data_IF_969064581211
#
_entry.id   IF_969064581211
#
_cell.length_a   1.000
_cell.length_b   1.000
_cell.length_c   1.000
_cell.angle_alpha   90.00
_cell.angle_beta   90.00
_cell.angle_gamma   90.00
#
_symmetry.space_group_name_H-M   'P 1'
#
loop_
_entity.id
_entity.type
_entity.pdbx_description
1 polymer ?
#
# COMPACT_ATOMS: atom_id res chain seq x y z
N UNK A 1 1.83 22.86 4.68
CA UNK A 1 0.72 22.74 5.74
C UNK A 1 -0.33 21.79 5.57
N UNK A 2 -1.40 22.03 4.54
CA UNK A 2 -2.62 21.18 4.19
C UNK A 2 -1.70 20.00 3.87
N UNK A 3 -0.95 19.82 3.06
CA UNK A 3 -0.40 18.83 2.27
C UNK A 3 0.51 17.94 3.40
N UNK A 4 0.55 18.10 3.92
CA UNK A 4 2.17 17.94 4.99
C UNK A 4 0.36 16.80 6.47
N UNK A 5 -0.17 17.54 6.52
CA UNK A 5 -0.91 17.00 7.58
C UNK A 5 -1.83 15.59 6.86
N UNK A 6 -2.59 15.90 5.64
CA UNK A 6 -2.89 14.54 4.72
C UNK A 6 -2.00 13.59 5.07
N UNK A 7 -0.50 13.70 4.03
CA UNK A 7 0.35 12.33 4.15
C UNK A 7 0.27 11.74 5.94
N UNK A 8 0.15 12.48 6.63
CA UNK A 8 0.38 12.00 8.26
C UNK A 8 -0.84 11.29 8.45
N UNK A 9 -2.04 11.58 7.91
CA UNK A 9 -3.26 10.80 8.14
C UNK A 9 -3.09 9.16 7.32
N UNK A 10 -2.66 9.85 6.11
CA UNK A 10 -2.98 8.98 5.15
C UNK A 10 -1.47 7.46 5.82
N UNK A 11 -0.44 8.17 6.19
CA UNK A 11 0.45 7.19 7.21
C UNK A 11 -0.10 6.40 8.17
N UNK A 12 -0.38 7.18 8.82
CA UNK A 12 -1.41 6.68 9.81
C UNK A 12 -2.68 5.24 9.61
N UNK A 13 -3.50 5.61 8.36
CA UNK A 13 -4.13 4.83 8.01
C UNK A 13 -3.99 3.77 7.51
N UNK A 14 -3.04 3.67 6.64
CA UNK A 14 -2.14 2.37 6.44
C UNK A 14 -1.44 1.65 7.63
N UNK A 15 -1.02 2.43 8.11
CA UNK A 15 -0.74 1.78 9.54
C UNK A 15 -2.01 0.37 10.39
N UNK A 16 -3.34 1.25 10.32
CA UNK A 16 -4.45 0.71 11.06
C UNK A 16 -4.64 0.10 10.03
N UNK A 17 -4.59 0.02 8.85
CA UNK A 17 -4.59 -1.25 8.05
C UNK A 17 -4.12 -2.71 7.31
N UNK A 18 -2.69 -2.10 7.92
CA UNK A 18 -1.73 -3.01 8.45
C UNK A 18 -1.82 -4.00 9.20
N UNK A 19 -2.44 -3.40 10.42
CA UNK A 19 -2.29 -4.08 11.65
C UNK A 19 -3.47 -4.67 11.69
N UNK A 20 -4.85 -4.42 10.78
CA UNK A 20 -6.06 -5.21 10.30
C UNK A 20 -5.91 -6.16 9.84
N UNK A 21 -4.52 -6.07 8.85
CA UNK A 21 -4.51 -7.09 8.07
C UNK A 21 -3.68 -8.33 8.87
N UNK A 22 -3.07 -7.75 9.90
CA UNK A 22 -1.87 -8.89 10.39
C UNK A 22 -2.89 -9.58 11.65
N UNK A 23 -3.51 -8.42 12.31
CA UNK A 23 -4.38 -9.15 13.58
C UNK A 23 -5.67 -9.55 13.53
N UNK A 24 -6.62 -9.61 12.29
CA UNK A 24 -7.78 -9.63 12.10
C UNK A 24 -8.30 -11.25 12.11
N UNK A 25 -9.60 -11.70 12.27
CA UNK A 25 -9.76 -12.87 12.61
C UNK A 25 -9.21 -14.21 11.39
N UNK A 26 -8.70 -14.96 11.51
CA UNK A 26 -8.20 -16.56 10.86
C UNK A 26 -9.76 -17.29 10.47
N UNK A 27 -10.55 -16.92 9.62
CA UNK A 27 -11.15 -17.74 8.75
C UNK A 27 -10.77 -17.94 7.44
N UNK A 28 -11.02 -18.93 7.01
CA UNK A 28 -10.72 -19.47 5.80
C UNK A 28 -11.18 -18.77 4.55
N UNK A 29 -11.93 -18.00 4.60
CA UNK A 29 -11.97 -17.27 3.17
C UNK A 29 -11.66 -15.59 3.38
N UNK A 30 -11.32 -15.50 4.71
CA UNK A 30 -10.49 -14.18 4.57
C UNK A 30 -8.81 -14.94 4.32
N UNK A 31 -8.51 -16.05 4.13
CA UNK A 31 -7.16 -16.69 3.77
C UNK A 31 -6.93 -15.97 2.19
N UNK A 32 -7.77 -16.65 1.72
CA UNK A 32 -8.30 -16.75 0.33
C UNK A 32 -8.44 -15.19 -0.42
N UNK A 33 -9.02 -14.18 0.19
CA UNK A 33 -9.03 -12.84 -0.02
C UNK A 33 -7.85 -12.57 0.29
N UNK A 34 -7.19 -12.61 1.34
CA UNK A 34 -5.46 -12.75 1.51
C UNK A 34 -5.11 -12.80 -0.10
N UNK A 35 -4.78 -13.87 -0.57
CA UNK A 35 -4.39 -14.29 -1.65
C UNK A 35 -4.55 -13.54 -2.58
N UNK A 36 -5.93 -13.31 -3.04
CA UNK A 36 -6.37 -12.73 -4.02
C UNK A 36 -5.74 -11.21 -3.39
N UNK A 37 -5.89 -10.49 -2.91
CA UNK A 37 -5.36 -9.56 -2.71
C UNK A 37 -4.07 -8.94 -2.72
N UNK A 38 -3.54 -10.21 -2.63
CA UNK A 38 -1.61 -10.05 -2.41
C UNK A 38 -1.28 -10.11 -4.00
N UNK A 39 -2.26 -11.02 -4.84
CA UNK A 39 -1.45 -10.97 -6.31
C UNK A 39 -2.13 -9.84 -7.10
N UNK A 40 -3.26 -9.12 -6.84
CA UNK A 40 -3.26 -7.56 -7.21
C UNK A 40 -2.44 -6.69 -6.71
N UNK A 41 -2.68 -6.54 -5.46
CA UNK A 41 -1.72 -5.30 -5.23
C UNK A 41 0.00 -5.40 -4.72
N UNK A 42 0.92 -6.25 -4.98
CA UNK A 42 1.97 -6.52 -4.78
C UNK A 42 2.21 -6.24 -6.31
N UNK A 43 2.31 -6.70 -7.47
CA UNK A 43 2.46 -6.48 -8.46
C UNK A 43 2.38 -4.72 -9.20
N UNK A 44 1.43 -4.36 -8.26
CA UNK A 44 0.91 -2.40 -8.50
C UNK A 44 1.92 -1.78 -7.83
N UNK A 45 2.26 -2.27 -6.56
CA UNK A 45 2.93 -1.24 -5.91
C UNK A 45 4.39 -1.67 -6.05
N UNK A 46 4.85 -2.44 -6.84
CA UNK A 46 6.12 -2.46 -7.59
C UNK A 46 6.01 -1.97 -8.75
N UNK A 47 4.56 -1.82 -9.78
CA UNK A 47 5.00 -1.25 -10.94
C UNK A 47 5.30 0.72 -10.43
N UNK A 48 4.45 1.11 -9.15
CA UNK A 48 4.39 2.18 -8.63
C UNK A 48 5.74 2.92 -7.82
N UNK A 49 6.51 1.73 -7.61
CA UNK A 49 7.96 2.48 -7.31
C UNK A 49 8.21 2.17 -8.04
N UNK A 50 8.60 1.85 -9.30
CA UNK A 50 9.40 1.67 -10.26
C UNK A 50 9.02 3.12 -10.77
N UNK A 51 7.49 3.57 -10.77
CA UNK A 51 7.19 4.87 -11.58
C UNK A 51 7.93 6.10 -11.07
N UNK A 52 7.50 5.73 -9.75
CA UNK A 52 8.14 6.84 -8.69
C UNK A 52 9.72 7.18 -9.20
N UNK A 53 10.50 5.91 -9.07
CA UNK A 53 12.22 6.05 -9.16
C UNK A 53 12.11 7.02 -10.68
N UNK A 54 11.16 6.50 -11.70
CA UNK A 54 12.06 7.04 -12.74
C UNK A 54 11.48 8.69 -12.71
N UNK A 55 10.21 8.83 -11.94
CA UNK A 55 9.81 9.87 -12.04
C UNK A 55 10.87 11.13 -11.66
N UNK A 56 11.14 10.94 -10.19
CA UNK A 56 12.03 11.68 -9.07
C UNK A 56 13.48 11.43 -9.44
N UNK A 57 13.91 10.41 -10.09
CA UNK A 57 15.01 10.21 -11.18
C UNK A 57 15.82 11.16 -11.81
N UNK A 58 15.07 12.35 -12.14
CA UNK A 58 15.29 13.20 -13.45
C UNK A 58 15.37 13.03 -14.53
N UNK A 59 15.63 11.75 -14.99
CA UNK A 59 15.53 11.29 -16.21
C UNK A 59 14.48 11.75 -17.33
N UNK A 60 13.15 12.08 -16.87
CA UNK A 60 12.04 12.58 -17.40
C UNK A 60 12.08 13.87 -17.68
N UNK A 61 12.81 15.02 -17.13
CA UNK A 61 13.04 16.69 -16.89
C UNK A 61 14.13 17.04 -17.61
#
# INVERSE_FOLDING_TARGET
MAHEGLTLVLVLMGVVLLLGYYFGPSRETRAVKRTEAKIMLVPTGVLLFFMAAIIFSGILG
#
